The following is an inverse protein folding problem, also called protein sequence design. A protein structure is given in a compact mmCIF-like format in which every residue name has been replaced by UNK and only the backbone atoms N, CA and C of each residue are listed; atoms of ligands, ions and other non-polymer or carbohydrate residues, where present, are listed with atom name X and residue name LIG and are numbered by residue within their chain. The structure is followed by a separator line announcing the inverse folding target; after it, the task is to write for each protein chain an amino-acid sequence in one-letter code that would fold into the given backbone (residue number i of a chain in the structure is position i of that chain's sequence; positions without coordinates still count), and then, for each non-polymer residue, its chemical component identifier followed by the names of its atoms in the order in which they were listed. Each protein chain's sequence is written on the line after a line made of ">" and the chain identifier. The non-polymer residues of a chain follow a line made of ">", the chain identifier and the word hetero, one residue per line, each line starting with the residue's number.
data_IF_547423753632
#
_entry.id   IF_547423753632
#
_cell.length_a   1.000
_cell.length_b   1.000
_cell.length_c   1.000
_cell.angle_alpha   90.00
_cell.angle_beta   90.00
_cell.angle_gamma   90.00
#
_symmetry.space_group_name_H-M   'P 1'
#
loop_
_entity.id
_entity.type
_entity.pdbx_description
1 polymer ?
#
# COMPACT_ATOMS: atom_id res chain seq x y z
N UNK A 1 10.58 59.11 63.35
CA UNK A 1 10.43 59.58 61.81
C UNK A 1 9.80 58.86 60.62
N UNK A 2 9.15 58.79 60.55
CA UNK A 2 8.14 58.27 59.51
C UNK A 2 8.45 57.07 58.98
N UNK A 3 7.43 55.93 59.48
CA UNK A 3 7.15 54.80 58.63
C UNK A 3 6.58 55.17 57.18
N UNK A 4 6.31 53.97 56.84
CA UNK A 4 6.03 54.19 55.03
C UNK A 4 5.39 52.58 55.10
N UNK A 5 3.87 52.91 54.59
CA UNK A 5 3.24 51.68 54.81
C UNK A 5 3.16 51.26 53.48
N UNK A 6 3.46 49.37 52.77
CA UNK A 6 3.46 49.22 52.12
C UNK A 6 1.54 49.08 51.53
N UNK A 7 1.36 49.20 50.46
CA UNK A 7 -0.25 49.53 49.88
C UNK A 7 -0.17 47.80 49.25
N UNK A 8 -1.06 46.97 49.93
CA UNK A 8 -1.17 45.72 49.58
C UNK A 8 -2.52 46.38 48.20
N UNK A 9 -2.42 45.35 47.10
CA UNK A 9 -2.48 45.47 45.94
C UNK A 9 -3.83 43.97 45.91
N UNK A 10 -4.88 44.27 46.42
CA UNK A 10 -5.99 43.31 46.22
C UNK A 10 -6.11 42.97 44.63
N UNK A 11 -6.15 41.47 44.16
CA UNK A 11 -6.07 41.24 43.12
C UNK A 11 -7.60 41.00 42.77
N UNK A 12 -8.36 41.76 42.20
CA UNK A 12 -9.45 41.78 41.69
C UNK A 12 -9.97 40.47 40.74
N UNK A 13 -10.40 39.56 41.09
CA UNK A 13 -10.54 37.88 40.69
C UNK A 13 -11.65 38.35 39.52
N UNK A 14 -11.45 38.18 38.28
CA UNK A 14 -13.12 38.43 37.54
C UNK A 14 -13.85 37.19 37.56
N UNK A 15 -15.14 38.21 37.61
CA UNK A 15 -16.63 37.26 37.31
C UNK A 15 -16.75 36.37 36.06
N UNK A 16 -16.20 35.01 36.01
CA UNK A 16 -16.58 34.43 34.78
C UNK A 16 -18.02 34.17 34.64
N UNK A 17 -18.78 35.25 33.58
CA UNK A 17 -19.88 34.77 33.50
C UNK A 17 -19.95 33.21 33.42
N UNK A 18 -21.46 32.63 33.79
CA UNK A 18 -21.62 31.16 33.38
C UNK A 18 -21.72 30.71 32.52
N UNK A 19 -22.10 31.92 31.36
CA UNK A 19 -22.23 31.71 30.00
C UNK A 19 -20.72 31.38 28.67
N UNK A 20 -19.69 31.76 30.02
CA UNK A 20 -18.59 31.69 29.19
C UNK A 20 -17.67 30.53 29.60
N UNK A 21 -17.95 30.13 30.71
CA UNK A 21 -17.72 28.85 30.91
C UNK A 21 -18.33 27.49 30.38
N UNK A 22 -19.72 28.12 30.21
CA UNK A 22 -20.35 26.87 29.55
C UNK A 22 -19.72 26.71 27.50
N UNK A 23 -19.49 27.81 27.11
CA UNK A 23 -18.52 28.06 25.39
C UNK A 23 -17.57 27.21 25.65
N UNK A 24 -16.49 27.89 26.77
CA UNK A 24 -15.48 26.81 26.56
C UNK A 24 -15.46 25.56 26.43
N UNK A 25 -16.50 24.84 27.81
CA UNK A 25 -16.50 23.80 28.42
C UNK A 25 -16.83 22.87 26.70
N UNK A 26 -17.80 23.05 26.05
CA UNK A 26 -18.14 22.87 24.47
C UNK A 26 -16.87 22.71 23.81
N UNK A 27 -16.11 23.63 23.44
CA UNK A 27 -14.95 24.34 22.77
C UNK A 27 -14.35 23.38 22.90
N UNK A 28 -14.03 22.90 24.76
CA UNK A 28 -12.68 21.57 24.34
C UNK A 28 -13.41 20.30 24.24
N UNK A 29 -14.72 19.86 24.11
CA UNK A 29 -15.58 18.78 23.96
C UNK A 29 -15.45 18.37 22.35
N UNK A 30 -15.61 19.66 21.61
CA UNK A 30 -15.19 19.29 20.22
C UNK A 30 -13.64 19.36 19.87
N UNK A 31 -12.72 19.59 20.35
CA UNK A 31 -11.50 19.31 20.00
C UNK A 31 -10.95 17.91 20.66
N UNK A 32 -11.44 17.23 21.56
CA UNK A 32 -11.29 15.80 22.05
C UNK A 32 -11.77 14.93 20.67
N UNK A 33 -12.59 15.04 20.10
CA UNK A 33 -13.42 13.82 18.62
C UNK A 33 -12.40 14.23 17.89
N UNK A 34 -11.86 14.91 17.39
CA UNK A 34 -10.89 15.19 16.58
C UNK A 34 -9.80 14.04 16.38
N UNK A 35 -8.96 13.59 17.40
CA UNK A 35 -8.07 13.02 17.33
C UNK A 35 -7.86 11.05 17.20
N UNK A 36 -9.02 10.62 16.72
CA UNK A 36 -9.40 9.49 16.73
C UNK A 36 -8.99 8.60 15.49
N UNK A 37 -7.88 9.56 14.64
CA UNK A 37 -7.47 8.82 13.74
C UNK A 37 -6.08 8.58 13.61
N UNK A 38 -5.45 7.84 14.32
CA UNK A 38 -4.27 6.79 14.48
C UNK A 38 -3.89 6.31 13.38
N UNK A 39 -3.62 6.89 12.21
CA UNK A 39 -3.24 6.33 11.03
C UNK A 39 -1.51 5.91 11.34
N UNK A 40 -1.45 4.89 11.32
CA UNK A 40 0.01 3.87 11.18
C UNK A 40 0.56 3.99 9.84
N UNK A 41 1.72 4.32 9.68
CA UNK A 41 2.21 4.39 8.33
C UNK A 41 2.65 3.23 8.14
N UNK A 42 2.17 2.58 7.19
CA UNK A 42 2.82 1.23 6.65
C UNK A 42 4.28 1.19 6.45
N UNK A 43 4.81 2.08 6.27
CA UNK A 43 6.40 2.59 6.14
C UNK A 43 6.94 3.40 6.95
N UNK A 44 6.50 3.63 8.12
CA UNK A 44 7.32 4.82 9.32
C UNK A 44 8.58 3.72 9.72
N UNK A 45 9.08 4.18 10.43
CA UNK A 45 10.50 3.53 11.23
C UNK A 45 10.03 2.94 12.63
N UNK A 46 8.82 3.03 13.07
CA UNK A 46 8.90 1.76 14.18
C UNK A 46 8.92 0.90 14.08
N UNK A 47 9.47 0.37 15.47
CA UNK A 47 9.60 -1.07 15.57
C UNK A 47 8.72 -2.22 15.39
N UNK A 48 7.38 -2.42 15.34
CA UNK A 48 6.26 -2.71 14.22
C UNK A 48 6.57 -3.12 12.55
N UNK A 49 6.79 -2.05 12.02
CA UNK A 49 7.59 -2.09 10.85
C UNK A 49 9.05 -2.96 10.51
N UNK A 50 9.97 -2.76 11.72
CA UNK A 50 10.82 -3.66 11.27
C UNK A 50 10.66 -4.81 11.75
N UNK A 51 9.88 -5.43 12.09
CA UNK A 51 9.04 -6.86 12.84
C UNK A 51 8.59 -7.30 11.05
N UNK A 52 7.48 -6.40 10.72
CA UNK A 52 6.63 -6.68 9.51
C UNK A 52 7.83 -6.96 8.75
N UNK A 53 8.64 -5.70 8.43
CA UNK A 53 10.37 -6.06 7.31
C UNK A 53 11.20 -7.50 7.74
N UNK A 54 10.89 -8.16 8.66
CA UNK A 54 11.98 -9.40 8.51
C UNK A 54 11.13 -10.51 8.58
N UNK A 55 9.36 -10.48 8.74
CA UNK A 55 8.28 -11.25 8.50
C UNK A 55 8.32 -11.63 6.87
N UNK A 56 8.07 -10.29 6.23
CA UNK A 56 8.18 -10.22 4.89
C UNK A 56 9.36 -11.05 4.01
N UNK A 57 10.58 -11.31 4.25
CA UNK A 57 11.22 -11.48 4.20
C UNK A 57 11.50 -13.15 4.27
N UNK A 58 10.50 -13.78 4.68
CA UNK A 58 9.76 -15.26 5.15
C UNK A 58 9.42 -15.60 4.08
N UNK A 59 8.28 -14.53 3.67
CA UNK A 59 7.70 -15.13 2.20
C UNK A 59 8.71 -15.88 1.08
N UNK A 60 8.10 -17.12 0.56
CA UNK A 60 9.02 -17.93 -0.69
C UNK A 60 7.88 -17.47 -1.76
N UNK A 61 8.49 -17.44 -2.67
CA UNK A 61 7.88 -17.11 -3.94
C UNK A 61 8.22 -17.92 -5.32
N UNK A 62 7.18 -19.03 -5.55
CA UNK A 62 7.58 -20.11 -6.61
C UNK A 62 7.75 -19.80 -7.53
N UNK A 63 8.00 -20.48 -8.70
CA UNK A 63 8.65 -19.67 -10.26
C UNK A 63 6.96 -19.75 -10.77
N UNK A 64 6.81 -18.74 -11.47
CA UNK A 64 5.72 -18.35 -12.14
C UNK A 64 6.00 -18.59 -13.51
N UNK A 65 4.74 -19.13 -14.40
CA UNK A 65 4.98 -19.55 -15.83
C UNK A 65 4.77 -18.01 -16.22
N UNK A 66 5.89 -17.54 -17.63
CA UNK A 66 5.47 -16.61 -18.41
C UNK A 66 6.33 -15.58 -18.19
N UNK A 67 6.89 -14.45 -19.06
CA UNK A 67 7.24 -13.84 -19.14
C UNK A 67 6.96 -12.49 -17.97
N UNK A 68 5.56 -12.22 -18.28
CA UNK A 68 5.07 -11.34 -17.21
C UNK A 68 4.99 -11.94 -15.54
N UNK A 69 4.81 -12.71 -15.43
CA UNK A 69 4.79 -14.05 -14.29
C UNK A 69 5.85 -13.65 -13.48
N UNK A 70 7.10 -13.36 -14.26
CA UNK A 70 8.39 -13.46 -13.90
C UNK A 70 8.92 -12.28 -13.35
N UNK A 71 8.21 -11.16 -14.16
CA UNK A 71 8.77 -9.52 -13.85
C UNK A 71 6.98 -9.71 -12.92
N UNK A 72 6.47 -10.22 -12.42
CA UNK A 72 5.57 -9.60 -10.85
C UNK A 72 6.29 -10.49 -10.15
N UNK A 73 6.72 -11.86 -9.96
CA UNK A 73 7.27 -12.51 -9.13
C UNK A 73 9.30 -11.70 -8.72
N UNK A 74 9.33 -10.91 -9.54
CA UNK A 74 11.31 -10.62 -9.62
C UNK A 74 10.78 -9.63 -8.44
N UNK A 75 9.67 -8.52 -8.71
CA UNK A 75 9.19 -7.42 -8.53
C UNK A 75 8.71 -7.65 -6.98
N UNK A 76 8.15 -8.51 -6.72
CA UNK A 76 7.45 -8.90 -5.67
C UNK A 76 8.80 -9.29 -4.32
N UNK A 77 9.85 -9.85 -4.84
CA UNK A 77 11.39 -10.64 -4.05
C UNK A 77 12.00 -9.41 -3.79
N UNK A 78 11.74 -8.67 -4.32
CA UNK A 78 12.77 -7.22 -4.59
C UNK A 78 12.23 -6.37 -3.79
N UNK A 79 10.57 -6.17 -3.48
CA UNK A 79 10.16 -5.60 -2.56
C UNK A 79 9.70 -6.14 -1.05
N UNK A 80 10.10 -7.52 -0.66
CA UNK A 80 10.45 -8.38 0.22
C UNK A 80 11.50 -8.44 0.38
N UNK A 81 12.60 -8.77 -0.02
CA UNK A 81 14.01 -9.28 0.59
C UNK A 81 14.67 -8.26 0.04
N UNK A 82 14.38 -7.28 -0.70
CA UNK A 82 15.95 -6.65 -1.26
C UNK A 82 16.29 -7.19 -2.26
N UNK A 83 15.61 -8.42 -2.84
CA UNK A 83 15.98 -9.16 -4.03
C UNK A 83 17.06 -10.47 -3.80
N UNK A 84 17.24 -11.12 -2.44
CA UNK A 84 17.11 -12.29 -1.99
C UNK A 84 16.86 -13.09 -2.22
N UNK A 85 16.69 -14.46 -1.74
CA UNK A 85 16.08 -15.36 -1.38
C UNK A 85 15.40 -15.51 -0.13
N UNK A 86 14.24 -15.95 0.27
CA UNK A 86 13.76 -16.47 1.56
C UNK A 86 14.84 -17.02 2.28
N UNK A 87 15.57 -17.07 3.45
CA UNK A 87 16.85 -18.12 4.20
C UNK A 87 15.56 -19.29 4.67
N UNK A 88 14.88 -18.69 5.36
CA UNK A 88 14.02 -19.38 6.23
C UNK A 88 12.27 -19.47 5.93
N UNK A 89 11.73 -19.79 4.72
CA UNK A 89 10.26 -19.57 4.59
C UNK A 89 9.56 -19.96 5.27
N UNK A 90 8.49 -18.75 6.04
CA UNK A 90 7.83 -19.40 6.86
C UNK A 90 5.91 -19.05 5.90
N UNK A 91 6.43 -18.62 5.32
CA UNK A 91 5.06 -18.15 4.40
C UNK A 91 5.48 -18.91 2.52
N UNK A 92 4.17 -18.92 2.07
CA UNK A 92 4.13 -19.79 0.53
C UNK A 92 3.71 -18.83 -0.55
N UNK A 93 4.02 -17.56 -1.31
CA UNK A 93 3.00 -16.99 -2.23
C UNK A 93 2.71 -17.83 -3.74
N UNK A 94 1.58 -18.08 -3.49
CA UNK A 94 1.64 -18.62 -5.01
C UNK A 94 0.95 -17.38 -5.70
N UNK A 95 1.16 -17.70 -6.88
CA UNK A 95 0.69 -16.30 -8.14
C UNK A 95 -0.29 -17.20 -9.37
N UNK A 96 -0.54 -16.80 -10.05
CA UNK A 96 -1.45 -17.25 -11.31
C UNK A 96 -1.84 -16.00 -12.00
N UNK A 97 -1.10 -15.08 -13.21
CA UNK A 97 -0.72 -14.10 -13.87
C UNK A 97 -1.52 -14.87 -15.07
N UNK A 98 -2.55 -14.13 -15.58
CA UNK A 98 -3.21 -13.60 -16.96
C UNK A 98 -2.99 -13.01 -17.60
N UNK A 99 -2.43 -12.60 -18.54
CA UNK A 99 -2.33 -11.28 -19.41
C UNK A 99 -3.16 -11.34 -20.61
N UNK A 100 -3.98 -9.99 -20.97
CA UNK A 100 -4.72 -9.72 -22.03
C UNK A 100 -4.53 -8.39 -22.63
N UNK A 101 -4.77 -8.25 -23.94
CA UNK A 101 -4.42 -7.06 -24.18
C UNK A 101 -5.66 -6.53 -25.14
N UNK A 102 -6.20 -5.51 -24.78
CA UNK A 102 -7.77 -5.11 -25.56
C UNK A 102 -7.16 -3.70 -26.41
N UNK A 103 -7.71 -3.50 -27.45
CA UNK A 103 -7.86 -2.31 -28.19
C UNK A 103 -8.76 -1.06 -27.09
N UNK A 104 -8.60 0.18 -27.49
CA UNK A 104 -9.12 0.96 -27.34
C UNK A 104 -9.96 2.04 -27.88
N UNK A 105 -9.68 2.14 -28.96
CA UNK A 105 -10.20 3.02 -30.41
C UNK A 105 -9.80 2.16 -31.73
N UNK A 106 -10.77 1.89 -32.29
CA UNK A 106 -10.65 1.45 -33.59
C UNK A 106 -11.31 2.59 -34.66
N UNK A 107 -10.29 3.57 -35.48
CA UNK A 107 -10.56 3.96 -36.40
C UNK A 107 -11.42 3.13 -37.72
N UNK A 108 -11.86 4.29 -38.13
CA UNK A 108 -12.78 3.63 -39.48
C UNK A 108 -12.36 3.12 -40.28
N UNK A 109 -10.77 3.19 -40.40
CA UNK A 109 -10.31 2.15 -41.51
C UNK A 109 -9.99 0.97 -41.04
N UNK A 110 -10.13 0.76 -39.69
CA UNK A 110 -9.45 -0.93 -38.66
C UNK A 110 -8.35 -0.48 -37.68
N UNK A 111 -7.48 0.48 -38.09
CA UNK A 111 -6.47 0.61 -37.26
C UNK A 111 -6.79 1.24 -35.74
N UNK A 112 -6.08 0.61 -34.80
CA UNK A 112 -6.53 0.89 -33.47
C UNK A 112 -5.32 1.53 -32.78
N UNK A 113 -5.58 2.89 -32.52
CA UNK A 113 -4.33 3.72 -31.80
C UNK A 113 -3.55 3.57 -30.78
N UNK A 114 -4.94 2.93 -29.24
CA UNK A 114 -4.40 2.86 -28.24
C UNK A 114 -4.35 1.25 -27.97
N UNK A 115 -3.51 1.09 -27.20
CA UNK A 115 -3.82 -0.60 -26.42
C UNK A 115 -3.89 -0.37 -24.76
N UNK A 116 -4.69 -1.58 -24.17
CA UNK A 116 -4.78 -1.56 -22.74
C UNK A 116 -4.22 -3.22 -22.59
N UNK A 117 -2.96 -3.20 -21.79
CA UNK A 117 -2.47 -4.61 -21.63
C UNK A 117 -3.40 -4.84 -19.73
N UNK A 118 -4.37 -5.62 -19.98
CA UNK A 118 -4.66 -6.28 -18.52
C UNK A 118 -3.92 -7.34 -18.04
N UNK A 119 -4.03 -7.07 -16.35
CA UNK A 119 -3.23 -8.66 -15.93
C UNK A 119 -4.02 -8.67 -14.36
N UNK A 120 -4.72 -10.12 -14.76
CA UNK A 120 -5.31 -10.52 -13.50
C UNK A 120 -4.06 -11.28 -13.19
N UNK A 121 -4.24 -10.81 -11.79
CA UNK A 121 -3.62 -12.03 -11.22
C UNK A 121 -3.78 -12.39 -9.62
N UNK A 122 -4.61 -13.88 -9.85
CA UNK A 122 -5.07 -14.58 -8.60
C UNK A 122 -3.56 -14.88 -7.88
N UNK A 123 -3.65 -14.38 -6.35
CA UNK A 123 -2.79 -15.09 -5.41
C UNK A 123 -3.56 -15.96 -4.01
N UNK A 124 -2.75 -16.92 -4.08
CA UNK A 124 -2.88 -17.60 -2.33
C UNK A 124 -1.52 -17.51 -1.70
N UNK A 125 -1.58 -17.29 -0.40
CA UNK A 125 -0.60 -17.06 0.95
C UNK A 125 -1.05 -18.65 1.91
N UNK A 126 -0.05 -19.50 1.81
CA UNK A 126 -0.12 -20.41 2.52
C UNK A 126 0.70 -20.25 3.62
N UNK A 127 0.90 -21.15 5.16
CA UNK A 127 1.65 -20.54 6.15
C UNK A 127 2.83 -22.23 5.29
N UNK A 128 3.60 -22.36 5.78
CA UNK A 128 4.57 -23.58 5.42
C UNK A 128 4.03 -24.77 6.49
N UNK A 129 4.16 -26.04 5.73
CA UNK A 129 3.64 -27.32 6.37
C UNK A 129 2.09 -27.18 6.63
N UNK A 130 1.57 -26.34 5.80
CA UNK A 130 -0.17 -26.45 5.54
C UNK A 130 -0.39 -25.83 4.11
N UNK A 131 -0.20 -26.75 2.98
CA UNK A 131 -0.34 -26.24 2.15
C UNK A 131 -2.10 -26.44 1.81
N UNK A 132 -2.72 -26.90 2.29
CA UNK A 132 -4.18 -27.08 2.03
C UNK A 132 -5.40 -26.25 2.14
N UNK A 133 -4.75 -25.10 2.65
CA UNK A 133 -5.96 -24.38 3.08
C UNK A 133 -4.91 -23.00 3.03
N UNK A 134 -5.37 -22.07 2.36
CA UNK A 134 -4.63 -20.13 2.01
C UNK A 134 -5.55 -19.72 3.17
N UNK A 135 -4.12 -19.05 3.95
CA UNK A 135 -4.47 -18.14 5.06
C UNK A 135 -4.99 -16.43 4.38
N UNK A 136 -4.62 -16.42 3.20
CA UNK A 136 -5.03 -15.26 2.51
C UNK A 136 -5.09 -15.62 1.23
N UNK A 137 -6.52 -15.05 0.61
CA UNK A 137 -6.47 -15.47 -1.55
C UNK A 137 -6.91 -14.02 -1.59
N UNK A 138 -7.15 -14.03 -3.07
CA UNK A 138 -7.51 -12.68 -3.50
C UNK A 138 -6.75 -12.29 -5.09
N UNK A 139 -7.10 -11.59 -5.95
CA UNK A 139 -7.18 -11.34 -6.99
C UNK A 139 -6.72 -9.41 -7.12
N UNK A 140 -5.31 -9.36 -7.67
CA UNK A 140 -5.19 -8.26 -8.35
C UNK A 140 -5.26 -7.78 -9.63
N UNK A 141 -5.85 -6.51 -9.76
CA UNK A 141 -6.15 -6.45 -11.15
C UNK A 141 -4.90 -4.93 -11.99
N UNK A 142 -4.28 -4.90 -12.38
CA UNK A 142 -3.37 -3.72 -13.32
C UNK A 142 -3.59 -3.68 -14.86
N UNK A 143 -3.81 -2.08 -15.17
CA UNK A 143 -3.79 -1.98 -16.72
C UNK A 143 -2.84 -1.07 -16.74
N UNK A 144 -2.24 -0.95 -18.16
CA UNK A 144 -1.37 0.12 -18.60
C UNK A 144 -1.73 0.05 -19.57
N UNK A 145 -2.20 1.36 -20.00
CA UNK A 145 -1.99 1.91 -21.95
C UNK A 145 -0.58 1.85 -22.60
N UNK A 146 -0.50 1.58 -24.09
CA UNK A 146 0.43 1.30 -24.72
C UNK A 146 -0.34 1.67 -26.16
N UNK A 147 0.54 2.32 -26.90
CA UNK A 147 -0.17 3.05 -28.15
C UNK A 147 0.65 2.24 -29.52
N UNK A 148 -0.19 1.61 -30.58
CA UNK A 148 0.46 0.88 -31.52
C UNK A 148 0.80 2.02 -32.52
N UNK A 149 2.03 1.41 -33.39
CA UNK A 149 2.91 2.38 -33.90
C UNK A 149 3.22 1.56 -35.63
N UNK A 150 3.20 2.35 -36.41
CA UNK A 150 3.37 1.38 -37.50
C UNK A 150 4.97 1.06 -37.63
N UNK A 151 6.11 1.11 -37.08
CA UNK A 151 6.88 0.53 -36.66
C UNK A 151 6.72 -1.02 -35.55
N UNK A 152 7.05 -2.56 -36.16
CA UNK A 152 7.15 -3.19 -35.38
C UNK A 152 7.83 -3.38 -33.93
N UNK A 153 8.91 -2.45 -34.07
CA UNK A 153 9.77 -2.83 -32.85
C UNK A 153 9.50 -1.78 -32.02
N UNK A 154 8.66 -0.90 -32.06
CA UNK A 154 8.23 0.40 -31.32
C UNK A 154 7.33 -0.59 -30.50
N UNK A 155 6.51 -1.21 -31.16
CA UNK A 155 5.30 -1.79 -31.04
C UNK A 155 5.57 -2.91 -30.03
N UNK A 156 6.62 -3.62 -29.67
CA UNK A 156 7.20 -4.57 -29.08
C UNK A 156 7.68 -3.77 -27.95
N UNK A 157 8.23 -2.47 -28.09
CA UNK A 157 8.91 -1.92 -26.95
C UNK A 157 8.25 -1.74 -25.78
N UNK A 158 6.89 -0.98 -26.43
CA UNK A 158 5.94 -0.25 -26.04
C UNK A 158 4.96 -1.00 -25.06
N UNK A 159 4.96 -2.52 -25.45
CA UNK A 159 4.17 -3.19 -25.18
C UNK A 159 4.77 -4.10 -24.00
N UNK A 160 6.51 -4.28 -24.14
CA UNK A 160 6.64 -4.29 -22.93
C UNK A 160 7.18 -3.59 -22.17
N UNK A 161 7.50 -2.40 -22.09
CA UNK A 161 6.94 -1.32 -20.57
C UNK A 161 6.14 -1.20 -20.10
N UNK A 162 4.34 -1.26 -20.94
CA UNK A 162 3.22 -1.86 -20.47
C UNK A 162 3.57 -3.06 -19.48
N UNK A 163 3.81 -3.79 -20.21
CA UNK A 163 4.20 -5.26 -19.08
C UNK A 163 4.83 -4.91 -17.80
N UNK A 164 5.78 -4.37 -17.90
CA UNK A 164 6.42 -4.44 -16.31
C UNK A 164 5.78 -2.96 -15.90
N UNK A 165 5.34 -2.31 -16.08
CA UNK A 165 4.42 -1.18 -15.47
C UNK A 165 3.19 -1.43 -15.15
N UNK A 166 2.48 -2.40 -15.68
CA UNK A 166 1.73 -3.59 -15.16
C UNK A 166 1.84 -4.17 -13.86
N UNK A 167 2.68 -5.11 -14.23
CA UNK A 167 3.72 -5.94 -12.88
C UNK A 167 4.20 -5.20 -11.94
N UNK A 168 4.53 -3.85 -11.89
CA UNK A 168 4.96 -2.99 -10.84
C UNK A 168 3.95 -2.67 -9.85
N UNK A 169 2.89 -1.92 -10.97
CA UNK A 169 1.63 -2.15 -9.87
C UNK A 169 0.99 -3.52 -9.34
N UNK A 170 0.96 -4.39 -9.54
CA UNK A 170 0.29 -5.76 -9.31
C UNK A 170 1.11 -6.28 -7.89
N UNK A 171 2.68 -5.92 -7.88
CA UNK A 171 3.30 -5.72 -7.49
C UNK A 171 3.72 -5.51 -6.21
N UNK A 172 2.76 -4.06 -6.15
CA UNK A 172 2.58 -2.84 -5.20
C UNK A 172 1.48 -3.40 -4.37
N UNK A 173 0.21 -3.64 -5.05
CA UNK A 173 -0.90 -4.01 -4.43
C UNK A 173 -1.30 -5.77 -3.52
N UNK A 174 -0.32 -6.14 -3.90
CA UNK A 174 0.19 -7.56 -3.83
C UNK A 174 0.67 -7.30 -2.31
N UNK A 175 2.23 -6.31 -2.17
CA UNK A 175 2.65 -6.14 -1.49
C UNK A 175 2.18 -5.29 0.39
N UNK A 176 0.86 -4.76 -0.29
CA UNK A 176 0.28 -4.05 0.07
C UNK A 176 -0.99 -4.84 0.89
N UNK A 177 -1.64 -5.55 0.46
CA UNK A 177 -2.42 -6.64 1.26
C UNK A 177 -1.69 -7.70 2.06
N UNK A 178 -0.40 -8.38 1.26
CA UNK A 178 -0.07 -9.14 2.31
C UNK A 178 0.53 -8.40 3.44
N UNK A 179 1.17 -7.57 3.41
CA UNK A 179 1.67 -6.47 4.51
C UNK A 179 0.41 -6.34 5.60
N UNK A 180 -0.59 -5.50 5.45
CA UNK A 180 -1.66 -5.28 6.19
C UNK A 180 -2.16 -6.96 7.42
N UNK A 181 -2.39 -7.60 5.73
CA UNK A 181 -2.70 -9.44 6.67
C UNK A 181 -1.84 -9.73 7.45
N UNK A 182 -0.35 -9.44 7.51
CA UNK A 182 0.82 -10.43 8.30
C UNK A 182 0.39 -8.78 9.44
N UNK A 183 0.48 -7.39 9.30
CA UNK A 183 0.67 -7.15 10.57
C UNK A 183 -0.47 -7.02 11.29
N UNK A 184 -1.89 -7.46 10.94
CA UNK A 184 -3.20 -7.68 12.02
C UNK A 184 -3.41 -9.16 12.54
N UNK A 185 -2.20 -10.14 12.58
CA UNK A 185 -2.02 -11.47 13.03
C UNK A 185 -0.59 -11.16 13.45
N UNK A 186 -0.08 -10.47 13.88
CA UNK A 186 1.25 -10.34 14.70
C UNK A 186 1.08 -10.17 16.08
#
# INVERSE_FOLDING_TARGET
>A
MMGKHPQTHLSKTPKMSFKAVSVAIMLSCTSALLSGCAFKPLYGTTATNAQLQETLKTVSIPEVPGRVGQVVRNELIFRFTGGGHADAPQYKLTLAVKESVKSQFVRRDGDSEGQFLELNTSFKLYRVGDDKLPILEGTSFAKAAFNDNTSIYSNVRSRRDAEDRAAKTTAEDLQGRISAFLSGNS
#
